data_IF_910632281858
#
_entry.id   IF_910632281858
#
_cell.length_a   1.000
_cell.length_b   1.000
_cell.length_c   1.000
_cell.angle_alpha   90.00
_cell.angle_beta   90.00
_cell.angle_gamma   90.00
#
_symmetry.space_group_name_H-M   'P 1'
#
loop_
_entity.id
_entity.type
_entity.pdbx_description
1 polymer ?
#
# COMPACT_ATOMS: atom_id res chain seq x y z
N UNK A 1 11.82 11.07 11.58
CA UNK A 1 11.75 9.26 11.12
C UNK A 1 10.95 9.93 9.56
N UNK A 2 11.36 9.15 8.80
CA UNK A 2 11.44 9.23 7.49
C UNK A 2 11.08 8.33 6.12
N UNK A 3 9.82 8.36 5.52
CA UNK A 3 9.34 7.46 4.88
C UNK A 3 9.98 7.41 3.31
N UNK A 4 10.80 6.31 2.93
CA UNK A 4 11.43 6.04 2.05
C UNK A 4 10.88 5.18 0.66
N UNK A 5 11.03 5.38 -0.14
CA UNK A 5 11.08 4.33 -1.64
C UNK A 5 11.93 4.83 -2.31
N UNK A 6 12.79 3.35 -2.60
CA UNK A 6 13.82 2.81 -2.80
C UNK A 6 13.51 1.83 -3.96
N UNK A 7 13.80 2.26 -5.59
CA UNK A 7 13.28 1.01 -6.38
C UNK A 7 14.04 0.80 -7.40
N UNK A 8 13.54 0.22 -8.85
CA UNK A 8 13.69 -0.05 -9.84
C UNK A 8 12.71 -0.75 -10.40
N UNK A 9 12.22 -0.07 -11.78
CA UNK A 9 11.04 -0.42 -12.68
C UNK A 9 11.32 -1.02 -14.40
N UNK A 10 10.21 -1.09 -15.33
CA UNK A 10 10.18 -1.20 -16.81
C UNK A 10 11.24 -0.02 -17.37
N UNK A 11 10.65 1.38 -16.68
CA UNK A 11 11.02 2.50 -17.50
C UNK A 11 12.49 3.03 -17.26
N UNK A 12 13.27 2.49 -15.88
CA UNK A 12 14.54 2.53 -15.57
C UNK A 12 15.80 1.76 -15.32
N UNK A 13 14.97 0.41 -15.87
CA UNK A 13 15.93 -0.90 -15.85
C UNK A 13 15.57 -1.50 -17.19
N UNK A 14 16.42 -2.31 -17.61
CA UNK A 14 16.25 -3.13 -18.51
C UNK A 14 15.76 -4.50 -17.26
N UNK A 15 15.41 -5.68 -18.65
CA UNK A 15 14.39 -6.86 -17.97
C UNK A 15 15.98 -7.81 -16.99
N UNK A 16 17.04 -8.04 -17.64
CA UNK A 16 17.92 -8.76 -17.29
C UNK A 16 18.73 -7.62 -15.88
N UNK A 17 18.62 -6.70 -15.81
CA UNK A 17 18.77 -6.10 -14.14
C UNK A 17 17.23 -6.35 -13.37
N UNK A 18 16.57 -6.29 -13.94
CA UNK A 18 15.51 -6.60 -12.62
C UNK A 18 14.90 -7.58 -12.40
N UNK A 19 15.31 -8.48 -13.20
CA UNK A 19 15.27 -10.11 -13.00
C UNK A 19 16.33 -10.23 -12.03
N UNK A 20 17.77 -10.30 -11.79
CA UNK A 20 18.38 -10.18 -10.83
C UNK A 20 18.28 -9.19 -9.51
N UNK A 21 17.64 -7.91 -9.47
CA UNK A 21 17.44 -7.89 -8.30
C UNK A 21 15.55 -8.25 -7.88
N UNK A 22 14.91 -9.01 -8.36
CA UNK A 22 13.51 -9.37 -7.83
C UNK A 22 13.58 -10.70 -7.27
N UNK A 23 13.05 -10.12 -5.71
CA UNK A 23 12.53 -11.13 -4.41
C UNK A 23 11.80 -12.08 -4.93
N UNK A 24 12.50 -13.53 -5.13
CA UNK A 24 11.25 -14.49 -5.67
C UNK A 24 10.75 -14.81 -4.17
N UNK A 25 9.44 -15.12 -3.89
CA UNK A 25 8.24 -15.55 -3.10
C UNK A 25 9.16 -15.98 -1.87
N UNK A 26 9.86 -17.21 -1.97
CA UNK A 26 10.53 -18.40 -1.57
C UNK A 26 11.73 -17.00 -0.17
N UNK A 27 12.23 -16.54 -1.04
CA UNK A 27 13.34 -15.57 -0.16
C UNK A 27 12.84 -14.30 0.26
N UNK A 28 11.64 -13.71 0.05
CA UNK A 28 11.28 -12.38 0.70
C UNK A 28 11.41 -12.50 2.26
N UNK A 29 10.59 -13.54 2.69
CA UNK A 29 10.82 -13.06 4.24
C UNK A 29 12.12 -13.04 4.97
N UNK A 30 13.20 -14.18 4.30
CA UNK A 30 14.74 -13.89 4.71
C UNK A 30 15.40 -12.22 3.81
N UNK A 31 14.87 -11.76 2.93
CA UNK A 31 15.21 -10.28 2.80
C UNK A 31 14.34 -9.45 3.28
N UNK A 32 13.41 -9.34 3.98
CA UNK A 32 12.84 -8.56 5.21
C UNK A 32 13.66 -8.56 6.34
N UNK A 33 14.00 -10.03 6.69
CA UNK A 33 14.78 -10.02 8.11
C UNK A 33 16.11 -9.13 7.82
N UNK A 34 16.69 -9.67 6.76
CA UNK A 34 17.84 -9.01 6.41
C UNK A 34 18.05 -7.57 6.66
N UNK A 35 17.22 -7.13 5.28
CA UNK A 35 17.19 -5.69 5.72
C UNK A 35 16.20 -4.43 6.89
N UNK A 36 15.68 -5.33 7.95
CA UNK A 36 15.31 -5.15 9.47
C UNK A 36 16.00 -5.17 10.11
N UNK A 37 17.04 -6.19 10.15
CA UNK A 37 18.19 -6.41 10.93
C UNK A 37 19.43 -5.03 10.63
N UNK A 38 19.05 -4.08 9.88
CA UNK A 38 19.61 -2.89 9.67
C UNK A 38 19.58 -1.93 10.45
N UNK A 39 20.35 -1.58 10.83
CA UNK A 39 20.15 -0.36 12.33
C UNK A 39 19.26 1.00 12.02
N UNK A 40 19.45 1.74 11.40
CA UNK A 40 18.35 2.54 10.28
C UNK A 40 16.67 2.51 9.75
N UNK A 41 16.71 1.06 10.00
CA UNK A 41 14.99 0.30 9.27
C UNK A 41 14.69 0.22 10.65
N UNK A 42 13.37 1.20 10.77
CA UNK A 42 12.16 0.69 11.80
C UNK A 42 11.77 -0.55 11.53
N UNK A 43 11.46 -0.53 10.09
CA UNK A 43 9.88 -1.06 9.01
C UNK A 43 10.01 -1.14 7.29
N UNK A 44 9.74 -1.66 6.86
CA UNK A 44 9.83 -2.13 5.35
C UNK A 44 8.83 -3.08 5.17
N UNK A 45 8.06 -2.36 3.39
CA UNK A 45 7.83 -3.87 2.77
C UNK A 45 8.76 -3.47 1.71
N UNK A 46 8.53 -4.76 0.72
CA UNK A 46 9.26 -5.31 -0.51
C UNK A 46 7.71 -5.53 -1.04
N UNK A 47 8.11 -4.46 -2.38
CA UNK A 47 7.39 -4.74 -3.94
C UNK A 47 8.04 -5.27 -4.64
N UNK A 48 8.39 -6.86 -4.85
CA UNK A 48 8.68 -7.56 -6.16
C UNK A 48 7.71 -7.75 -6.78
N UNK A 49 7.99 -7.73 -8.55
CA UNK A 49 6.84 -7.75 -9.62
C UNK A 49 7.81 -8.44 -10.68
N UNK A 50 7.35 -8.66 -11.66
CA UNK A 50 8.12 -9.18 -12.78
C UNK A 50 8.11 -7.58 -13.86
N UNK A 51 7.80 -6.40 -13.06
CA UNK A 51 7.78 -4.96 -13.77
C UNK A 51 8.47 -4.23 -12.68
N UNK A 52 8.89 -4.49 -11.80
CA UNK A 52 9.23 -3.70 -10.49
C UNK A 52 10.10 -4.45 -9.43
N UNK A 53 10.78 -3.52 -8.69
CA UNK A 53 11.22 -4.05 -7.27
C UNK A 53 11.26 -3.13 -6.43
N UNK A 54 11.01 -2.34 -5.53
CA UNK A 54 10.74 -1.59 -4.58
C UNK A 54 10.80 -1.35 -2.59
N UNK A 55 11.75 -0.84 -2.60
CA UNK A 55 12.15 -0.95 -1.22
C UNK A 55 10.98 0.26 -0.29
N UNK A 56 10.12 -0.08 0.66
CA UNK A 56 9.37 1.15 1.12
C UNK A 56 9.14 1.19 2.16
N UNK A 57 10.47 2.09 3.29
CA UNK A 57 11.35 1.81 4.36
C UNK A 57 10.62 3.50 5.35
N UNK A 58 10.76 2.54 6.38
CA UNK A 58 10.83 3.52 7.62
C UNK A 58 11.84 3.66 7.74
N UNK A 59 12.81 4.76 8.09
CA UNK A 59 14.12 5.19 8.44
C UNK A 59 14.00 6.25 9.72
N UNK A 60 15.87 5.94 10.38
CA UNK A 60 15.85 7.34 10.91
C UNK A 60 16.95 7.79 10.14
N UNK A 61 17.25 9.19 10.09
CA UNK A 61 17.77 9.88 9.10
C UNK A 61 19.45 9.66 9.68
N UNK A 62 20.51 9.20 8.48
CA UNK A 62 22.24 9.33 8.89
C UNK A 62 22.44 9.55 8.06
N UNK A 63 23.79 10.05 8.17
CA UNK A 63 24.93 10.56 7.04
C UNK A 63 25.12 9.60 5.92
N UNK A 64 24.79 8.25 6.04
CA UNK A 64 25.01 7.33 4.48
C UNK A 64 23.82 6.60 4.26
N UNK A 65 22.62 7.10 4.63
CA UNK A 65 21.46 6.17 4.56
C UNK A 65 20.90 5.82 3.09
N UNK A 66 21.44 6.32 2.09
CA UNK A 66 21.28 5.91 0.63
C UNK A 66 22.35 5.14 0.15
N UNK A 67 23.70 5.46 0.62
CA UNK A 67 25.01 4.46 0.71
C UNK A 67 24.64 3.01 1.18
N UNK A 68 24.15 3.26 2.49
CA UNK A 68 23.63 1.63 3.09
C UNK A 68 22.88 0.43 2.34
N UNK A 69 21.69 1.42 2.02
CA UNK A 69 20.73 0.72 1.75
C UNK A 69 21.02 0.29 0.09
N UNK A 70 21.72 1.03 -0.94
CA UNK A 70 22.31 0.76 -1.99
C UNK A 70 23.16 -0.72 -2.00
N UNK A 71 23.62 -0.37 -0.83
CA UNK A 71 24.95 -1.39 -0.97
C UNK A 71 24.25 -3.05 -0.27
N UNK A 72 23.01 -2.79 0.85
CA UNK A 72 22.90 -3.83 1.04
C UNK A 72 21.86 -4.84 -0.15
N UNK A 73 21.30 -3.84 -0.76
CA UNK A 73 20.41 -4.47 -1.56
C UNK A 73 21.80 -4.82 -2.89
N UNK A 74 22.60 -4.35 -3.58
CA UNK A 74 24.21 -5.03 -3.94
C UNK A 74 24.83 -6.41 -3.62
N UNK A 75 24.67 -6.44 -1.92
CA UNK A 75 25.18 -7.52 -1.18
C UNK A 75 24.27 -8.45 -1.15
N UNK A 76 23.02 -8.48 -1.20
CA UNK A 76 22.04 -9.30 -0.65
C UNK A 76 21.63 -10.00 -2.69
N UNK A 77 21.93 -9.39 -3.31
CA UNK A 77 21.74 -9.82 -4.96
C UNK A 77 22.65 -10.17 -5.38
N UNK A 78 24.10 -9.75 -4.91
CA UNK A 78 25.38 -9.82 -5.51
C UNK A 78 25.17 -9.19 -6.51
N UNK A 79 25.28 -8.00 -6.85
CA UNK A 79 25.00 -6.73 -7.83
C UNK A 79 25.95 -5.99 -8.03
N UNK A 80 26.62 -5.56 -9.28
CA UNK A 80 27.31 -4.60 -9.44
C UNK A 80 26.68 -3.41 -8.91
N UNK A 81 27.06 -2.55 -8.00
CA UNK A 81 26.51 -0.91 -7.49
C UNK A 81 26.65 -0.05 -8.52
N UNK A 82 27.59 0.06 -10.05
CA UNK A 82 27.21 0.94 -10.94
C UNK A 82 26.12 0.73 -12.14
N UNK A 83 26.03 -0.12 -11.63
CA UNK A 83 24.40 -1.02 -12.75
C UNK A 83 23.15 -0.61 -12.03
N UNK A 84 23.16 -0.99 -10.81
CA UNK A 84 22.03 -0.16 -9.94
C UNK A 84 22.15 0.67 -9.95
N UNK A 85 22.99 1.82 -9.79
CA UNK A 85 22.71 3.25 -9.30
C UNK A 85 22.02 3.69 -10.61
N UNK A 86 22.53 3.18 -12.14
CA UNK A 86 22.26 4.34 -13.01
C UNK A 86 20.53 4.05 -13.46
N UNK A 87 19.57 3.08 -12.48
CA UNK A 87 18.99 2.56 -12.84
C UNK A 87 17.47 2.68 -11.77
N UNK A 88 18.02 3.15 -10.63
CA UNK A 88 17.81 3.06 -9.18
C UNK A 88 17.06 4.57 -9.15
N UNK A 89 15.96 4.76 -8.74
CA UNK A 89 15.32 6.51 -8.22
C UNK A 89 14.71 5.90 -6.80
N UNK A 90 15.00 7.34 -6.00
CA UNK A 90 15.21 7.30 -5.03
C UNK A 90 13.89 8.45 -4.31
N UNK A 91 12.90 8.41 -3.81
CA UNK A 91 11.75 8.85 -3.19
C UNK A 91 11.88 8.95 -1.20
N UNK A 92 11.62 10.00 -0.99
CA UNK A 92 11.28 10.63 -0.06
C UNK A 92 10.16 11.47 0.82
N UNK A 93 9.44 11.25 1.69
CA UNK A 93 8.45 11.44 2.47
C UNK A 93 7.57 11.72 1.22
N UNK A 94 6.98 12.53 0.83
CA UNK A 94 6.09 12.95 -0.33
C UNK A 94 6.11 12.67 -1.31
N UNK A 95 6.92 12.58 -1.66
CA UNK A 95 7.71 11.76 -3.10
C UNK A 95 7.70 10.00 -2.93
N UNK A 96 7.83 9.55 -1.86
CA UNK A 96 7.68 8.38 -1.94
C UNK A 96 5.93 7.86 -1.52
N UNK A 97 5.27 8.62 -1.15
CA UNK A 97 4.01 8.15 -0.84
C UNK A 97 2.97 8.76 -2.34
N UNK A 98 3.75 9.66 -2.80
CA UNK A 98 3.33 9.89 -4.15
C UNK A 98 3.41 8.72 -5.66
N UNK A 99 4.72 8.63 -4.90
CA UNK A 99 5.26 6.98 -5.95
C UNK A 99 4.43 5.87 -5.77
N UNK A 100 4.07 5.46 -4.49
CA UNK A 100 3.45 4.26 -4.51
C UNK A 100 1.71 4.13 -4.80
N UNK A 101 1.49 5.50 -4.68
CA UNK A 101 -0.08 5.94 -5.17
C UNK A 101 -0.24 5.91 -6.65
N UNK A 102 0.61 6.51 -7.56
CA UNK A 102 1.30 6.36 -8.65
C UNK A 102 1.27 4.74 -8.97
N UNK A 103 2.18 3.90 -8.25
CA UNK A 103 1.93 2.20 -8.41
C UNK A 103 0.62 1.72 -8.34
N UNK A 104 0.06 1.78 -7.45
CA UNK A 104 -1.15 1.46 -6.49
C UNK A 104 -2.51 1.45 -7.41
N UNK A 105 -2.50 2.68 -7.98
CA UNK A 105 -3.22 3.08 -9.33
C UNK A 105 -3.12 2.38 -10.63
N UNK A 106 -2.10 2.10 -10.55
CA UNK A 106 -1.51 1.19 -12.08
C UNK A 106 -1.41 2.91 -12.78
N UNK A 107 -1.15 3.76 -12.88
CA UNK A 107 -0.89 4.79 -13.40
C UNK A 107 0.70 5.01 -13.71
N UNK A 108 1.74 3.83 -12.82
CA UNK A 108 2.96 3.27 -13.34
C UNK A 108 3.02 2.05 -13.64
N UNK A 109 2.11 1.55 -14.27
CA UNK A 109 1.94 0.15 -14.43
C UNK A 109 2.72 0.19 -16.30
N UNK A 110 2.81 -0.89 -16.63
CA UNK A 110 3.32 -1.16 -18.39
C UNK A 110 1.50 -1.40 -19.01
N UNK A 111 0.83 -1.40 -18.27
CA UNK A 111 -0.46 -1.50 -18.83
C UNK A 111 -1.35 -0.54 -17.90
N UNK A 112 -1.71 0.81 -18.42
CA UNK A 112 -2.21 1.67 -17.17
C UNK A 112 -3.40 1.38 -16.75
N UNK A 113 -3.55 1.16 -15.62
CA UNK A 113 -4.89 1.12 -15.22
C UNK A 113 -4.95 -0.60 -14.77
N UNK A 114 -4.55 -0.95 -15.32
CA UNK A 114 -3.76 -2.37 -14.54
C UNK A 114 -4.28 -2.84 -13.16
N UNK A 115 -5.67 -3.57 -12.26
CA UNK A 115 -6.11 -3.67 -11.39
C UNK A 115 -5.27 -4.73 -10.29
N UNK A 116 -3.83 -5.57 -11.08
CA UNK A 116 -3.93 -6.42 -10.28
C UNK A 116 -2.59 -5.92 -9.64
N UNK A 117 -1.91 -4.64 -10.18
CA UNK A 117 -0.74 -3.90 -9.20
C UNK A 117 -1.23 -3.55 -7.51
N UNK A 118 -2.53 -3.19 -7.47
CA UNK A 118 -3.18 -3.09 -6.55
C UNK A 118 -3.30 -3.88 -5.30
N UNK A 119 -3.47 -5.46 -5.78
CA UNK A 119 -3.73 -6.24 -5.47
C UNK A 119 -2.28 -6.88 -4.74
N UNK A 120 -1.05 -6.43 -5.91
CA UNK A 120 0.31 -6.86 -5.54
C UNK A 120 0.96 -6.17 -4.45
N UNK A 121 0.48 -4.69 -3.89
CA UNK A 121 0.78 -3.75 -3.08
C UNK A 121 0.29 -4.12 -1.72
N UNK A 122 -0.92 -4.40 -1.94
CA UNK A 122 -1.66 -5.18 -0.53
C UNK A 122 -0.95 -6.58 0.01
N UNK A 123 -0.45 -7.18 -0.98
CA UNK A 123 0.02 -8.50 -0.47
C UNK A 123 1.38 -8.04 0.18
N UNK A 124 1.91 -7.45 -0.58
CA UNK A 124 3.16 -6.90 0.39
C UNK A 124 3.61 -6.20 1.44
N UNK A 125 2.25 -5.75 1.49
CA UNK A 125 2.31 -4.90 2.90
C UNK A 125 1.43 -5.80 3.91
N UNK A 126 0.90 -7.01 4.05
CA UNK A 126 0.00 -8.10 4.40
C UNK A 126 0.78 -9.19 4.97
N UNK A 127 2.22 -8.85 3.73
CA UNK A 127 3.55 -10.13 4.55
C UNK A 127 4.79 -9.00 4.83
N UNK A 128 4.60 -7.88 5.03
CA UNK A 128 5.58 -7.19 6.21
C UNK A 128 4.97 -7.35 7.51
N UNK A 129 3.56 -7.50 7.88
CA UNK A 129 2.99 -7.33 9.08
C UNK A 129 2.63 -8.90 9.61
N UNK A 130 2.98 -10.20 8.69
CA UNK A 130 3.39 -11.30 9.61
C UNK A 130 4.35 -11.16 10.47
N UNK A 131 5.45 -10.67 10.75
CA UNK A 131 5.96 -10.62 11.32
C UNK A 131 6.86 -9.59 11.74
N UNK A 132 7.21 -8.49 11.12
CA UNK A 132 7.74 -7.26 11.52
C UNK A 132 7.71 -5.66 11.45
N UNK A 133 6.24 -5.65 11.56
CA UNK A 133 6.23 -4.03 11.50
C UNK A 133 5.30 -3.88 13.32
N UNK A 134 6.05 -2.38 13.55
CA UNK A 134 4.97 -1.44 14.68
C UNK A 134 4.92 -0.47 13.62
N UNK A 135 3.56 -0.49 12.67
CA UNK A 135 2.99 0.73 12.31
C UNK A 135 2.55 1.68 12.99
N UNK A 136 3.57 3.55 12.99
CA UNK A 136 2.80 4.44 13.69
C UNK A 136 3.85 5.28 12.76
N UNK A 137 2.75 6.52 12.18
CA UNK A 137 2.26 7.37 12.98
C UNK A 137 1.54 7.83 11.65
N UNK A 138 0.53 7.67 11.35
CA UNK A 138 -0.76 8.07 10.70
C UNK A 138 -1.62 8.59 11.25
N UNK A 139 -1.78 10.25 11.47
CA UNK A 139 -2.82 10.76 12.25
C UNK A 139 -4.36 9.94 11.94
N UNK A 140 -5.07 9.60 12.93
CA UNK A 140 -5.99 8.94 13.35
C UNK A 140 -6.78 9.92 13.25
N UNK A 141 -8.40 9.91 12.16
CA UNK A 141 -9.35 10.96 12.00
C UNK A 141 -10.70 9.93 12.70
N UNK A 142 -11.80 10.53 13.13
CA UNK A 142 -13.29 9.78 13.06
C UNK A 142 -13.29 10.04 11.81
N UNK A 143 -14.32 8.86 11.10
CA UNK A 143 -14.91 9.28 9.67
C UNK A 143 -16.04 9.86 9.99
N UNK A 144 -16.09 10.75 9.00
CA UNK A 144 -17.39 11.61 9.68
C UNK A 144 -18.23 11.53 10.84
N UNK A 145 -17.50 12.30 11.66
CA UNK A 145 -17.64 12.00 13.14
C UNK A 145 -18.78 10.92 14.03
N UNK A 146 -18.10 9.74 13.37
CA UNK A 146 -18.24 8.63 13.92
C UNK A 146 -16.91 7.78 14.79
N UNK A 147 -17.49 8.01 16.44
CA UNK A 147 -16.38 8.05 17.01
C UNK A 147 -15.50 6.36 17.03
N UNK A 148 -16.88 5.45 16.97
CA UNK A 148 -16.09 4.29 16.68
C UNK A 148 -14.96 3.78 14.98
N UNK A 149 -15.62 4.72 14.55
CA UNK A 149 -14.66 4.39 12.79
C UNK A 149 -13.77 5.12 12.69
N UNK A 150 -12.18 4.51 12.26
CA UNK A 150 -11.03 5.28 12.35
C UNK A 150 -10.72 5.41 11.27
N UNK A 151 -10.31 6.58 10.64
CA UNK A 151 -10.00 6.80 8.95
C UNK A 151 -8.30 7.00 9.40
N UNK A 152 -7.69 6.52 8.40
CA UNK A 152 -6.17 7.62 8.46
C UNK A 152 -6.11 7.28 6.76
N UNK A 153 -5.42 8.75 6.44
CA UNK A 153 -5.52 9.02 5.36
C UNK A 153 -3.88 8.98 4.73
N UNK A 154 -3.21 8.45 3.71
CA UNK A 154 -2.59 8.44 3.31
C UNK A 154 -1.87 8.70 1.81
N UNK A 155 -2.95 9.99 1.41
CA UNK A 155 -2.87 10.88 0.37
C UNK A 155 -3.46 11.97 0.88
N UNK A 156 -2.42 13.03 0.17
CA UNK A 156 -3.29 14.90 0.29
C UNK A 156 -4.36 14.58 -0.69
N UNK A 157 -5.70 15.51 -0.06
CA UNK A 157 -6.52 16.00 -0.67
C UNK A 157 -6.56 17.21 -1.78
N UNK A 158 -5.27 17.13 -2.77
CA UNK A 158 -4.91 18.36 -3.32
C UNK A 158 -5.02 17.87 -4.75
N UNK A 159 -5.98 18.80 -5.59
CA UNK A 159 -6.42 18.29 -6.74
C UNK A 159 -5.33 17.43 -8.12
N UNK A 160 -3.93 17.80 -7.76
CA UNK A 160 -3.13 16.86 -8.12
C UNK A 160 -3.03 15.69 -8.16
N UNK A 161 -3.98 15.06 -6.89
CA UNK A 161 -3.80 13.48 -6.71
C UNK A 161 -5.43 13.29 -7.23
N UNK A 162 -5.32 12.44 -8.13
CA UNK A 162 -6.85 12.29 -8.97
C UNK A 162 -7.28 10.65 -8.17
N UNK A 163 -6.51 10.05 -7.17
CA UNK A 163 -6.91 8.75 -6.48
C UNK A 163 -6.61 9.50 -4.83
N UNK A 164 -7.63 8.48 -4.04
CA UNK A 164 -7.71 8.91 -2.75
C UNK A 164 -7.13 7.35 -2.13
N UNK A 165 -6.42 7.24 -0.69
CA UNK A 165 -6.26 5.73 -0.66
C UNK A 165 -6.15 5.87 1.12
N UNK A 166 -6.65 5.00 1.90
CA UNK A 166 -7.47 5.28 3.63
C UNK A 166 -7.76 3.67 3.86
N UNK A 167 -7.67 3.51 5.08
CA UNK A 167 -7.77 2.49 5.50
C UNK A 167 -9.14 3.02 6.60
N UNK A 168 -9.99 2.06 6.60
CA UNK A 168 -11.16 2.65 7.31
C UNK A 168 -11.23 1.43 8.69
N UNK A 169 -11.49 1.42 10.11
CA UNK A 169 -11.17 0.69 11.01
C UNK A 169 -12.67 0.64 12.07
N UNK A 170 -13.32 0.02 11.96
CA UNK A 170 -14.42 -0.34 12.43
C UNK A 170 -14.49 -1.23 13.29
N UNK A 171 -14.57 -0.43 14.80
CA UNK A 171 -14.63 -1.45 16.53
C UNK A 171 -16.02 -2.53 16.23
N UNK A 172 -15.74 -3.70 17.13
CA UNK A 172 -17.12 -4.17 16.95
C UNK A 172 -18.13 -3.89 17.21
N UNK A 173 -18.94 -3.99 16.08
CA UNK A 173 -20.56 -3.45 16.29
C UNK A 173 -20.61 -1.82 15.90
N UNK A 174 -19.28 -1.54 14.72
CA UNK A 174 -19.82 -0.07 14.29
C UNK A 174 -19.82 -0.10 12.76
N UNK A 175 -20.32 0.42 12.25
CA UNK A 175 -21.01 0.24 10.73
C UNK A 175 -21.14 2.20 10.15
N UNK A 176 -21.32 2.13 9.27
CA UNK A 176 -21.33 3.15 8.54
C UNK A 176 -22.82 3.39 8.72
N UNK A 177 -23.18 4.76 8.91
CA UNK A 177 -24.43 5.40 9.26
C UNK A 177 -25.40 5.47 8.08
N UNK A 178 -25.10 4.82 6.80
CA UNK A 178 -25.86 5.11 5.78
C UNK A 178 -25.35 4.17 4.80
N UNK A 179 -25.97 3.49 3.84
CA UNK A 179 -25.73 3.07 2.36
C UNK A 179 -24.91 4.49 1.60
N UNK A 180 -24.37 4.09 1.04
CA UNK A 180 -23.67 5.13 0.13
C UNK A 180 -23.32 4.76 -1.22
N UNK A 181 -23.29 6.00 -2.03
CA UNK A 181 -22.61 5.26 -3.61
C UNK A 181 -22.03 6.53 -4.02
N UNK A 182 -21.27 6.09 -5.31
CA UNK A 182 -19.90 6.86 -5.28
C UNK A 182 -19.43 6.81 -7.07
N UNK A 183 -19.19 8.30 -7.51
CA UNK A 183 -18.90 8.22 -8.86
C UNK A 183 -17.88 7.20 -9.52
N UNK A 184 -16.83 7.45 -8.00
CA UNK A 184 -15.82 6.93 -8.99
C UNK A 184 -15.22 5.00 -8.20
N UNK A 185 -14.75 4.94 -9.06
CA UNK A 185 -14.60 3.06 -8.82
C UNK A 185 -14.03 2.72 -7.66
N UNK A 186 -13.70 2.20 -6.83
CA UNK A 186 -13.00 1.84 -5.46
C UNK A 186 -12.79 0.19 -5.79
N UNK A 187 -11.61 -0.35 -4.60
CA UNK A 187 -11.09 -1.32 -4.56
C UNK A 187 -10.67 -1.24 -2.74
N UNK A 188 -11.52 -1.94 -2.30
CA UNK A 188 -11.40 -2.72 -0.75
C UNK A 188 -10.27 -3.72 -0.12
N UNK A 189 -9.61 -3.88 0.06
CA UNK A 189 -8.76 -4.99 0.90
C UNK A 189 -8.84 -5.33 2.46
N UNK A 190 -9.24 -6.27 2.77
CA UNK A 190 -9.87 -6.01 4.44
C UNK A 190 -8.62 -6.71 5.02
N UNK A 191 -7.67 -6.35 5.82
CA UNK A 191 -6.54 -6.14 6.48
C UNK A 191 -6.80 -6.96 7.86
N UNK A 192 -7.82 -7.16 8.49
CA UNK A 192 -8.29 -7.57 9.93
C UNK A 192 -9.74 -7.87 10.48
N UNK A 193 -10.15 -8.51 10.87
CA UNK A 193 -10.97 -8.68 11.43
C UNK A 193 -12.38 -9.31 10.58
N UNK A 194 -13.67 -9.71 10.74
CA UNK A 194 -14.56 -9.86 10.41
C UNK A 194 -15.69 -8.63 9.87
N UNK A 195 -16.46 -8.75 8.95
CA UNK A 195 -17.32 -7.96 8.53
C UNK A 195 -18.90 -8.30 7.59
N UNK A 196 -19.44 -7.59 7.69
CA UNK A 196 -20.69 -7.81 6.49
C UNK A 196 -20.54 -6.78 5.91
N UNK A 197 -20.52 -6.70 4.16
CA UNK A 197 -19.95 -5.43 3.58
C UNK A 197 -21.82 -5.59 2.76
N UNK A 198 -22.09 -4.28 2.57
CA UNK A 198 -23.60 -4.64 1.92
C UNK A 198 -22.32 -4.09 -0.02
N UNK A 199 -23.08 -4.66 -0.35
CA UNK A 199 -22.64 -4.51 -2.25
C UNK A 199 -24.01 -4.25 -2.96
N UNK A 200 -24.86 -3.24 -3.37
CA UNK A 200 -26.13 -3.64 -4.28
C UNK A 200 -27.01 -4.06 -3.45
N UNK A 201 -27.25 -3.98 -2.22
CA UNK A 201 -28.06 -4.10 -1.21
C UNK A 201 -28.16 -6.00 -1.35
N UNK A 202 -26.82 -6.27 -1.23
CA UNK A 202 -26.87 -7.61 -1.07
C UNK A 202 -25.67 -7.31 0.07
N UNK A 203 -25.78 -8.74 1.73
CA UNK A 203 -24.71 -8.23 2.41
C UNK A 203 -24.13 -9.68 2.26
N UNK A 204 -23.09 -9.49 2.11
CA UNK A 204 -21.75 -10.43 1.68
C UNK A 204 -21.20 -10.03 3.32
N UNK A 205 -20.71 -11.75 4.31
CA UNK A 205 -19.81 -12.02 4.70
C UNK A 205 -18.20 -11.72 4.32
N UNK A 206 -17.34 -11.17 4.67
CA UNK A 206 -16.17 -10.82 4.33
C UNK A 206 -15.56 -10.57 5.78
N UNK A 207 -14.20 -11.63 5.37
CA UNK A 207 -12.62 -11.09 6.38
C UNK A 207 -11.77 -10.99 5.71
N UNK A 208 -10.86 -10.76 6.86
CA UNK A 208 -8.91 -10.85 6.49
C UNK A 208 -8.46 -11.61 5.21
N UNK A 209 -7.97 -10.98 4.20
CA UNK A 209 -7.64 -11.46 2.99
C UNK A 209 -8.64 -11.46 1.76
N UNK A 210 -9.69 -10.95 2.29
CA UNK A 210 -11.17 -10.73 1.08
C UNK A 210 -10.78 -9.57 0.17
N UNK A 211 -11.28 -9.39 -1.04
CA UNK A 211 -11.28 -8.03 -1.57
C UNK A 211 -12.26 -8.12 -2.54
N UNK A 212 -12.34 -6.77 -2.23
CA UNK A 212 -13.57 -6.22 -2.89
C UNK A 212 -13.83 -5.14 -4.14
N UNK A 213 -14.24 -5.36 -5.26
CA UNK A 213 -14.04 -4.36 -6.62
C UNK A 213 -15.39 -3.83 -6.30
N UNK A 214 -15.80 -2.49 -6.20
CA UNK A 214 -17.11 -1.66 -6.40
C UNK A 214 -16.85 -0.57 -7.87
N UNK A 215 -17.29 -0.98 -8.68
CA UNK A 215 -18.10 0.11 -9.58
C UNK A 215 -18.68 1.38 -9.60
N UNK A 216 -18.72 1.86 -10.46
CA UNK A 216 -18.80 3.25 -10.55
C UNK A 216 -21.06 2.91 -9.61
N UNK A 217 -21.07 3.93 -8.80
CA UNK A 217 -22.63 3.91 -8.28
C UNK A 217 -23.30 2.89 -7.80
N UNK A 218 -22.26 1.78 -7.13
CA UNK A 218 -22.04 0.61 -6.98
C UNK A 218 -22.44 1.12 -5.04
N UNK A 219 -23.47 0.46 -4.25
CA UNK A 219 -24.45 0.70 -3.16
C UNK A 219 -23.32 0.28 -2.25
N UNK A 220 -23.15 0.69 -1.16
CA UNK A 220 -22.20 0.06 -0.35
C UNK A 220 -22.00 0.44 1.10
N UNK A 221 -21.67 -0.34 1.82
CA UNK A 221 -21.73 0.02 3.60
C UNK A 221 -20.76 -1.54 4.04
N UNK A 222 -19.97 -0.95 4.77
CA UNK A 222 -19.35 -1.67 5.44
C UNK A 222 -20.08 -2.05 7.69
N UNK A 223 -19.67 -3.02 7.71
CA UNK A 223 -20.53 -3.42 9.30
C UNK A 223 -19.70 -4.42 9.94
N UNK A 224 -18.55 -4.15 10.86
CA UNK A 224 -17.91 -4.60 11.54
C UNK A 224 -18.59 -6.08 12.55
N UNK A 225 -18.47 -7.65 12.85
CA UNK A 225 -19.42 -8.53 13.58
C UNK A 225 -18.48 -9.11 14.46
N UNK A 226 -17.41 -8.94 14.03
CA UNK A 226 -15.96 -9.92 15.10
C UNK A 226 -15.82 -9.29 16.68
N UNK A 227 -15.43 -10.43 17.23
CA UNK A 227 -14.81 -10.10 18.48
C UNK A 227 -13.57 -9.75 19.08
N UNK A 228 -12.51 -10.30 18.35
CA UNK A 228 -11.37 -10.54 18.19
C UNK A 228 -10.17 -8.82 17.90
N UNK A 229 -10.51 -8.62 17.21
CA UNK A 229 -9.66 -7.54 15.95
C UNK A 229 -11.22 -7.11 15.69
N UNK A 230 -10.52 -5.32 15.11
CA UNK A 230 -11.45 -4.16 14.97
C UNK A 230 -11.20 -4.93 12.86
N UNK A 231 -12.16 -4.48 12.46
CA UNK A 231 -12.70 -4.90 10.97
C UNK A 231 -12.23 -3.55 10.05
N UNK A 232 -11.14 -4.21 9.41
CA UNK A 232 -10.21 -3.01 9.08
C UNK A 232 -10.12 -3.30 7.43
N UNK A 233 -9.92 -1.97 6.62
CA UNK A 233 -9.85 -2.52 5.39
C UNK A 233 -9.14 -1.56 4.67
N UNK A 234 -8.34 -1.19 3.95
CA UNK A 234 -8.10 -0.63 2.89
C UNK A 234 -8.19 -0.25 1.47
N UNK A 235 -8.86 1.03 1.34
CA UNK A 235 -9.97 1.44 0.57
C UNK A 235 -8.84 2.24 -0.63
N UNK A 236 -9.08 2.36 -1.67
CA UNK A 236 -8.17 3.31 -2.76
C UNK A 236 -9.60 3.19 -3.71
N UNK A 237 -9.82 4.63 -3.91
CA UNK A 237 -10.90 5.80 -4.89
C UNK A 237 -10.39 6.85 -5.59
N UNK A 238 -10.70 6.36 -6.98
CA UNK A 238 -10.52 7.57 -7.47
C UNK A 238 -11.06 9.16 -7.40
N UNK A 239 -10.66 10.58 -7.60
CA UNK A 239 -10.87 11.75 -7.14
C UNK A 239 -10.93 12.88 -7.95
N UNK A 240 -11.77 13.52 -7.96
CA UNK A 240 -11.76 14.88 -8.78
C UNK A 240 -12.72 14.21 -10.10
N UNK A 241 -13.37 13.56 -9.83
CA UNK A 241 -14.06 12.68 -11.00
C UNK A 241 -15.78 13.06 -10.99
N UNK A 242 -15.86 14.19 -9.79
CA UNK A 242 -17.05 14.47 -9.82
C UNK A 242 -18.19 15.07 -11.13
N UNK A 243 -18.86 14.72 -11.80
CA UNK A 243 -19.75 15.11 -12.58
C UNK A 243 -20.17 16.55 -12.19
N UNK A 244 -19.98 17.33 -12.89
CA UNK A 244 -20.62 19.01 -12.99
C UNK A 244 -22.06 18.90 -13.26
N UNK A 245 -22.94 18.48 -12.02
CA UNK A 245 -24.31 18.64 -12.17
C UNK A 245 -25.00 19.94 -12.68
#
# INVERSE_FOLDING_TARGET
>A
MTLLALGINHKTAPVSLRERVSFSPDKLDQALDSLLAQPMVQGGVVLSTCNRTELYLSVEEQDNLQEALIRWLCDYHNLNEEDLRKSLYWHQDNDAVSHLMRVASGLDSLVLGEPQILGQVKKAFADSQKGHMKASELERIHYEGMDDVILLDFLPKELGFDMNMHILSFAPGASHGYIETHVQEHGAYILSGQGVYNLDNNWIPVKKGDYIFMGAYSLQAGYGVGRGEAFSYIYSKDCNRDVEI
#
